data_IF_723097407658
#
_entry.id   IF_723097407658
#
_cell.length_a   1.000
_cell.length_b   1.000
_cell.length_c   1.000
_cell.angle_alpha   90.00
_cell.angle_beta   90.00
_cell.angle_gamma   90.00
#
_symmetry.space_group_name_H-M   'P 1'
#
loop_
_entity.id
_entity.type
_entity.pdbx_description
1 polymer ?
#
# COMPACT_ATOMS: atom_id res chain seq x y z
N UNK A 1 -26.44 3.53 34.40
CA UNK A 1 -25.67 3.66 32.75
C UNK A 1 -24.91 4.87 32.62
N UNK A 2 -23.90 5.16 32.85
CA UNK A 2 -22.88 6.19 32.75
C UNK A 2 -23.40 7.38 31.51
N UNK A 3 -23.82 6.50 30.20
CA UNK A 3 -24.13 7.46 29.18
C UNK A 3 -25.93 8.47 29.34
N UNK A 4 -26.29 7.79 30.46
CA UNK A 4 -27.69 7.97 30.68
C UNK A 4 -27.34 10.01 31.98
N UNK A 5 -26.40 9.70 32.66
CA UNK A 5 -25.94 11.07 33.18
C UNK A 5 -24.59 11.54 32.80
N UNK A 6 -24.38 11.35 31.37
CA UNK A 6 -23.31 11.99 30.75
C UNK A 6 -22.59 13.58 30.98
N UNK A 7 -24.18 14.14 31.17
CA UNK A 7 -23.85 15.51 31.43
C UNK A 7 -23.35 16.02 32.67
N UNK A 8 -23.92 15.61 33.61
CA UNK A 8 -23.44 15.06 35.33
C UNK A 8 -22.40 13.86 35.72
N UNK A 9 -22.16 13.26 34.69
CA UNK A 9 -20.90 12.59 35.29
C UNK A 9 -19.45 13.02 34.75
N UNK A 10 -18.46 13.02 35.84
CA UNK A 10 -17.18 13.35 35.53
C UNK A 10 -16.29 12.31 34.71
N UNK A 11 -17.13 11.06 34.06
CA UNK A 11 -16.29 9.74 33.45
C UNK A 11 -16.37 10.27 32.28
N UNK A 12 -14.77 10.08 32.06
CA UNK A 12 -14.46 9.86 30.66
C UNK A 12 -13.73 8.21 29.87
N UNK A 13 -14.81 7.99 29.27
CA UNK A 13 -14.13 6.33 28.28
C UNK A 13 -13.83 6.70 27.06
N UNK A 14 -13.07 6.03 26.95
CA UNK A 14 -12.19 6.00 25.90
C UNK A 14 -11.74 4.72 25.46
N UNK A 15 -12.55 4.41 24.50
CA UNK A 15 -12.34 3.04 23.93
C UNK A 15 -11.33 2.83 22.62
N UNK A 16 -10.39 1.87 23.00
CA UNK A 16 -9.22 1.68 21.44
C UNK A 16 -9.43 0.58 21.00
N UNK A 17 -9.35 0.11 20.17
CA UNK A 17 -9.29 -0.92 19.48
C UNK A 17 -8.68 -1.54 17.77
N UNK A 18 -7.57 -2.45 17.59
CA UNK A 18 -7.14 -2.88 16.39
C UNK A 18 -8.12 -2.93 15.12
N UNK A 19 -9.09 -3.31 15.62
CA UNK A 19 -10.18 -4.23 14.84
C UNK A 19 -11.49 -3.16 14.25
N UNK A 20 -11.22 -1.75 12.71
CA UNK A 20 -11.83 -1.09 12.73
C UNK A 20 -13.60 -1.72 12.45
N UNK A 21 -13.18 -2.64 12.40
CA UNK A 21 -14.74 -2.95 11.97
C UNK A 21 -15.92 -3.33 12.45
N UNK A 22 -15.00 -4.04 14.10
CA UNK A 22 -15.56 -4.79 15.11
C UNK A 22 -16.05 -2.91 15.99
N UNK A 23 -14.90 -2.50 16.17
CA UNK A 23 -15.51 -0.96 16.85
C UNK A 23 -16.41 -0.37 16.15
N UNK A 24 -16.27 -0.18 14.65
CA UNK A 24 -17.94 -0.06 14.03
C UNK A 24 -18.84 -0.81 14.38
N UNK A 25 -18.64 -2.35 14.41
CA UNK A 25 -20.19 -2.59 14.78
C UNK A 25 -20.45 -2.31 16.11
N UNK A 26 -19.57 -2.64 17.05
CA UNK A 26 -20.42 -1.89 18.66
C UNK A 26 -20.55 -0.75 18.87
N UNK A 27 -20.22 0.12 17.88
CA UNK A 27 -20.77 1.47 18.24
C UNK A 27 -21.43 1.87 17.04
N UNK A 28 -22.04 1.32 16.18
CA UNK A 28 -22.28 1.70 14.99
C UNK A 28 -23.29 1.34 14.67
N UNK A 29 -23.44 -0.39 14.93
CA UNK A 29 -24.28 -1.18 14.09
C UNK A 29 -25.51 -0.97 15.46
N UNK A 30 -27.38 -0.77 14.49
CA UNK A 30 -28.28 -0.73 15.58
C UNK A 30 -28.54 -1.77 16.55
N UNK A 31 -27.59 -2.56 16.78
CA UNK A 31 -28.17 -3.85 16.90
C UNK A 31 -27.51 -4.19 18.75
N UNK A 32 -26.55 -3.07 18.44
CA UNK A 32 -25.48 -3.30 19.58
C UNK A 32 -25.90 -2.71 20.51
N UNK A 33 -25.70 -2.49 22.19
CA UNK A 33 -26.27 -1.78 23.20
C UNK A 33 -25.36 -0.76 23.21
N UNK A 34 -24.18 -0.07 22.48
CA UNK A 34 -23.29 0.88 22.28
C UNK A 34 -23.93 1.80 21.33
N UNK A 35 -24.90 1.25 20.13
CA UNK A 35 -24.70 2.04 19.35
C UNK A 35 -25.75 3.66 19.46
N UNK A 36 -24.99 4.41 18.70
CA UNK A 36 -25.39 5.98 18.85
C UNK A 36 -24.54 6.57 20.40
N UNK A 37 -23.96 5.89 21.07
CA UNK A 37 -23.62 7.18 21.95
C UNK A 37 -21.76 7.24 21.76
N UNK A 38 -21.88 7.30 21.24
CA UNK A 38 -20.14 7.16 20.44
C UNK A 38 -20.00 9.29 20.15
N UNK A 39 -19.47 9.79 21.16
CA UNK A 39 -19.46 11.08 20.81
C UNK A 39 -18.30 11.69 19.93
N UNK A 40 -17.45 11.59 20.10
CA UNK A 40 -16.14 11.29 19.10
C UNK A 40 -15.50 9.78 18.80
N UNK A 41 -15.68 10.29 17.08
CA UNK A 41 -14.38 8.71 16.51
C UNK A 41 -13.09 9.41 16.35
N UNK A 42 -11.82 8.60 15.98
CA UNK A 42 -10.43 9.29 16.18
C UNK A 42 -10.33 7.74 15.49
N UNK A 43 -10.03 7.77 13.97
CA UNK A 43 -9.56 7.17 12.78
C UNK A 43 -7.79 7.18 13.07
N UNK A 44 -7.24 6.21 13.81
CA UNK A 44 -5.46 6.70 13.30
C UNK A 44 -4.78 5.67 12.59
N UNK A 45 -4.87 6.74 11.43
CA UNK A 45 -4.19 6.30 9.95
C UNK A 45 -2.64 5.74 10.20
N UNK A 46 -2.20 5.13 9.31
CA UNK A 46 -0.55 4.79 9.66
C UNK A 46 0.08 6.49 9.46
N UNK A 47 1.12 6.83 9.42
CA UNK A 47 1.86 8.05 9.42
C UNK A 47 2.37 7.97 8.09
N UNK A 48 2.32 9.23 7.20
CA UNK A 48 2.25 9.50 5.67
C UNK A 48 4.05 9.49 5.60
N UNK A 49 4.06 9.21 4.52
CA UNK A 49 5.58 9.48 3.78
C UNK A 49 6.40 10.26 4.14
N UNK A 50 5.79 12.05 4.80
CA UNK A 50 6.54 12.88 5.09
C UNK A 50 7.39 13.01 6.05
N UNK A 51 6.54 12.11 7.30
CA UNK A 51 6.55 11.88 8.29
C UNK A 51 7.72 10.70 8.57
N UNK A 52 7.36 10.00 7.66
CA UNK A 52 8.21 8.68 7.67
C UNK A 52 9.77 9.21 7.48
N UNK A 53 9.82 9.73 6.20
CA UNK A 53 10.92 10.64 5.69
C UNK A 53 11.26 11.22 6.59
N UNK A 54 11.27 11.76 7.65
CA UNK A 54 11.88 12.80 8.78
C UNK A 54 12.40 11.90 9.56
N UNK A 55 11.31 11.07 9.72
CA UNK A 55 11.83 10.16 11.01
C UNK A 55 12.72 9.14 10.37
N UNK A 56 13.72 8.62 9.11
CA UNK A 56 14.42 7.98 8.71
C UNK A 56 15.42 8.90 8.21
N UNK A 57 15.43 9.87 8.10
CA UNK A 57 16.61 10.84 8.63
C UNK A 57 17.21 11.24 9.76
N UNK A 58 16.52 11.59 10.48
CA UNK A 58 16.81 11.14 12.17
C UNK A 58 17.66 10.33 12.19
N UNK A 59 17.25 8.79 12.06
CA UNK A 59 17.45 7.79 12.06
C UNK A 59 18.87 7.61 11.35
N UNK A 60 19.17 8.58 10.63
CA UNK A 60 20.31 8.08 9.79
C UNK A 60 20.83 7.78 8.21
N UNK A 61 19.37 7.76 7.66
CA UNK A 61 19.06 7.10 6.61
C UNK A 61 19.49 8.29 5.24
N UNK A 62 20.33 8.42 4.80
CA UNK A 62 20.52 9.83 4.00
C UNK A 62 20.13 9.39 2.32
N UNK A 63 19.94 8.34 1.82
CA UNK A 63 19.86 7.99 0.72
C UNK A 63 18.03 7.97 0.38
N UNK A 64 17.59 9.16 -0.66
CA UNK A 64 16.31 9.05 -0.55
C UNK A 64 15.50 7.43 -1.05
N UNK A 65 16.68 6.54 -2.18
CA UNK A 65 16.13 5.37 -2.58
C UNK A 65 15.79 4.16 -1.75
N UNK A 66 16.66 4.33 -0.33
CA UNK A 66 16.51 3.25 0.52
C UNK A 66 15.60 4.21 1.72
N UNK A 67 15.22 4.99 1.94
CA UNK A 67 13.91 5.96 2.66
C UNK A 67 12.85 5.16 2.19
N UNK A 68 13.04 5.59 0.53
CA UNK A 68 11.39 5.31 -0.60
C UNK A 68 11.03 3.49 -0.09
N UNK A 69 12.63 2.50 0.11
CA UNK A 69 12.60 1.51 0.18
C UNK A 69 11.69 1.12 1.16
N UNK A 70 12.63 1.56 2.46
CA UNK A 70 11.99 1.21 4.18
C UNK A 70 9.94 1.22 3.85
N UNK A 71 9.62 2.72 3.55
CA UNK A 71 8.48 2.90 3.41
C UNK A 71 7.29 1.94 2.37
N UNK A 72 8.26 1.50 1.73
CA UNK A 72 7.53 0.81 0.45
C UNK A 72 7.53 -0.43 1.36
N UNK A 73 8.30 -0.84 2.24
CA UNK A 73 7.83 -2.58 3.20
C UNK A 73 7.28 -1.98 4.29
N UNK A 74 8.28 -1.37 5.00
CA UNK A 74 7.29 -1.37 6.50
C UNK A 74 5.76 0.01 6.19
N UNK A 75 5.53 0.94 5.60
CA UNK A 75 4.43 1.29 5.43
C UNK A 75 4.98 2.81 6.31
N UNK A 76 3.93 3.08 6.94
CA UNK A 76 3.53 4.30 7.66
C UNK A 76 3.57 4.38 9.23
N UNK A 77 3.70 2.76 9.67
CA UNK A 77 3.36 1.98 11.21
C UNK A 77 4.84 2.47 12.25
N UNK A 78 4.82 3.33 12.92
CA UNK A 78 5.68 3.59 14.08
C UNK A 78 6.88 2.68 14.25
N UNK A 79 5.87 1.77 14.53
CA UNK A 79 6.42 0.41 15.57
C UNK A 79 7.65 -0.12 15.00
N UNK A 80 7.78 -0.56 13.22
CA UNK A 80 8.92 -0.41 12.62
C UNK A 80 10.03 0.11 13.00
N UNK A 81 9.91 1.53 12.64
CA UNK A 81 11.13 2.20 12.65
C UNK A 81 11.44 2.21 14.55
N UNK A 82 10.65 2.37 15.29
CA UNK A 82 11.09 2.08 16.59
C UNK A 82 11.96 0.71 16.72
N UNK A 83 11.85 -0.23 16.27
CA UNK A 83 12.24 -1.15 16.20
C UNK A 83 13.79 -1.10 15.90
N UNK A 84 13.92 -0.34 14.29
CA UNK A 84 14.73 -0.34 13.67
C UNK A 84 16.15 0.85 14.87
N UNK A 85 15.43 1.80 15.61
CA UNK A 85 15.91 2.44 16.39
C UNK A 85 16.58 1.66 17.73
N UNK A 86 15.81 1.11 18.13
CA UNK A 86 16.39 0.22 19.42
C UNK A 86 17.11 -0.72 19.28
N UNK A 87 16.99 -1.22 18.25
CA UNK A 87 18.22 -2.12 17.25
C UNK A 87 19.52 -1.97 17.19
N UNK A 88 19.80 -0.29 17.15
CA UNK A 88 20.26 0.32 16.58
C UNK A 88 21.12 0.48 15.05
N UNK A 89 20.19 0.01 14.51
CA UNK A 89 20.60 0.05 12.67
C UNK A 89 19.54 1.52 12.33
N UNK A 90 19.89 2.34 12.62
CA UNK A 90 19.99 3.60 12.09
C UNK A 90 21.10 3.58 10.91
N UNK A 91 20.55 4.29 10.06
CA UNK A 91 21.54 4.20 8.72
C UNK A 91 22.57 3.17 8.04
N UNK A 92 21.97 1.83 8.60
CA UNK A 92 22.41 0.73 8.12
C UNK A 92 21.13 0.19 7.12
N UNK A 93 21.71 -0.85 5.86
CA UNK A 93 21.43 -1.24 4.32
C UNK A 93 20.27 -1.81 4.45
N UNK A 94 19.51 -1.77 4.19
CA UNK A 94 17.76 -2.59 3.73
C UNK A 94 18.10 -3.77 3.76
N UNK A 95 19.15 -4.49 3.40
CA UNK A 95 19.55 -6.20 3.56
C UNK A 95 19.47 -5.75 5.15
N UNK A 96 20.56 -5.14 5.91
CA UNK A 96 21.07 -5.60 7.23
C UNK A 96 19.78 -5.65 8.11
N UNK A 97 19.09 -4.31 7.90
CA UNK A 97 17.62 -4.27 8.64
C UNK A 97 16.63 -5.64 8.63
N UNK A 98 16.20 -6.03 7.33
CA UNK A 98 15.75 -6.93 6.95
C UNK A 98 16.23 -8.30 7.56
N UNK A 99 17.64 -8.55 7.58
CA UNK A 99 18.07 -9.63 8.32
C UNK A 99 17.68 -9.55 9.60
N UNK A 100 18.22 -8.55 10.40
CA UNK A 100 18.13 -8.35 12.02
C UNK A 100 16.40 -8.55 12.17
N UNK A 101 15.79 -7.45 11.22
CA UNK A 101 13.94 -7.39 11.53
C UNK A 101 13.27 -8.68 11.39
N UNK A 102 13.89 -9.87 10.76
CA UNK A 102 13.12 -10.98 9.97
C UNK A 102 13.97 -12.55 9.70
N UNK A 103 15.37 -12.11 9.05
CA UNK A 103 15.77 -13.20 9.04
C UNK A 103 16.69 -13.40 10.24
N UNK A 104 16.49 -13.60 11.43
CA UNK A 104 17.46 -14.00 12.33
C UNK A 104 16.75 -14.56 13.40
N UNK A 105 17.45 -15.54 14.10
CA UNK A 105 16.75 -16.79 15.03
C UNK A 105 15.84 -15.92 15.94
N UNK A 106 16.13 -14.63 16.20
CA UNK A 106 15.37 -13.42 17.61
C UNK A 106 15.01 -12.53 16.71
N UNK A 107 15.15 -12.51 15.68
CA UNK A 107 13.99 -11.83 14.74
C UNK A 107 12.79 -11.15 15.33
N UNK A 108 12.64 -9.61 16.08
CA UNK A 108 11.27 -8.91 16.45
C UNK A 108 9.77 -9.76 15.79
N UNK A 109 10.39 -9.08 14.02
CA UNK A 109 9.22 -9.37 13.71
C UNK A 109 9.06 -10.98 12.96
N UNK A 110 9.64 -12.12 13.48
CA UNK A 110 9.20 -13.43 12.96
C UNK A 110 8.30 -14.14 13.18
N UNK A 111 7.76 -13.50 14.33
CA UNK A 111 6.32 -14.67 14.59
C UNK A 111 4.99 -13.99 14.62
N UNK A 112 5.56 -11.98 14.63
CA UNK A 112 4.36 -11.05 14.96
C UNK A 112 3.32 -11.44 13.98
N UNK A 113 3.54 -11.37 12.35
CA UNK A 113 2.83 -11.41 11.67
C UNK A 113 2.07 -12.40 11.70
N UNK A 114 2.37 -13.92 11.82
CA UNK A 114 1.87 -14.83 12.13
C UNK A 114 0.60 -14.64 13.12
N UNK A 115 1.26 -14.61 14.55
CA UNK A 115 0.64 -14.14 15.75
C UNK A 115 -0.38 -13.39 15.79
N UNK A 116 -0.01 -12.19 15.04
CA UNK A 116 -1.26 -11.02 14.93
C UNK A 116 -2.42 -11.92 14.29
N UNK A 117 -2.23 -12.73 12.91
CA UNK A 117 -3.13 -13.31 11.85
C UNK A 117 -3.85 -14.38 12.29
N UNK A 118 -3.19 -15.58 13.31
CA UNK A 118 -3.70 -16.47 14.15
C UNK A 118 -4.74 -15.65 15.28
N UNK A 119 -3.99 -14.82 15.95
CA UNK A 119 -5.13 -14.51 17.04
C UNK A 119 -6.73 -13.28 16.41
N UNK A 120 -6.46 -12.66 15.49
CA UNK A 120 -7.65 -12.53 14.43
C UNK A 120 -8.54 -13.36 14.03
N UNK A 121 -8.29 -14.27 13.41
CA UNK A 121 -8.73 -15.72 12.59
C UNK A 121 -9.51 -16.38 13.49
N UNK A 122 -8.73 -16.96 14.36
CA UNK A 122 -8.68 -17.95 14.99
C UNK A 122 -9.34 -19.64 14.46
N UNK A 123 -9.57 -20.56 14.43
CA UNK A 123 -9.89 -21.60 13.88
C UNK A 123 -10.16 -22.13 12.48
N UNK A 124 -10.37 -20.55 11.73
CA UNK A 124 -10.88 -20.32 10.38
C UNK A 124 -9.54 -19.87 9.64
N UNK A 125 -8.47 -19.30 10.65
CA UNK A 125 -6.96 -18.64 9.97
C UNK A 125 -6.83 -19.24 8.61
N UNK A 126 -6.04 -20.25 8.37
CA UNK A 126 -5.92 -21.09 7.26
C UNK A 126 -6.15 -20.67 5.92
N UNK A 127 -8.01 -20.21 6.03
CA UNK A 127 -8.57 -19.93 4.89
C UNK A 127 -8.39 -18.35 4.45
N UNK A 128 -8.06 -18.10 5.55
CA UNK A 128 -7.60 -16.29 5.51
C UNK A 128 -6.29 -15.76 5.02
N UNK A 129 -5.44 -16.94 5.43
CA UNK A 129 -3.91 -17.25 5.06
C UNK A 129 -3.58 -17.02 3.78
N UNK A 130 -4.37 -18.48 3.01
CA UNK A 130 -4.06 -18.87 1.66
C UNK A 130 -5.09 -17.59 0.74
N UNK A 131 -5.98 -16.66 1.17
CA UNK A 131 -6.24 -15.85 0.40
C UNK A 131 -5.68 -14.45 0.34
N UNK A 132 -4.95 -14.27 1.44
CA UNK A 132 -4.13 -13.33 1.41
C UNK A 132 -3.05 -13.66 0.85
N UNK A 133 -2.60 -14.72 1.21
CA UNK A 133 -0.94 -15.20 0.20
C UNK A 133 -1.59 -15.03 -1.08
N UNK A 134 -2.31 -15.65 -2.22
CA UNK A 134 -3.22 -15.73 -3.37
C UNK A 134 -2.81 -14.07 -3.52
N UNK A 135 -3.60 -12.87 -2.78
CA UNK A 135 -3.42 -11.80 -3.22
C UNK A 135 -2.15 -11.13 -3.38
N UNK A 136 -1.40 -11.55 -2.24
CA UNK A 136 0.12 -10.85 -1.95
C UNK A 136 1.05 -11.19 -3.17
N UNK A 137 0.65 -12.71 -4.06
CA UNK A 137 1.47 -13.21 -4.92
C UNK A 137 0.87 -12.97 -6.43
N UNK A 138 0.03 -11.56 -6.07
CA UNK A 138 -0.77 -11.38 -7.87
C UNK A 138 -2.03 -12.08 -7.91
N UNK A 139 -2.41 -12.71 -7.23
CA UNK A 139 -4.12 -13.38 -7.46
C UNK A 139 -5.02 -12.14 -7.42
N UNK A 140 -4.97 -11.69 -7.88
CA UNK A 140 -6.38 -10.36 -7.56
C UNK A 140 -7.88 -10.23 -8.10
N UNK A 141 -7.60 -11.26 -8.61
CA UNK A 141 -9.59 -11.29 -9.17
C UNK A 141 -10.23 -12.51 -8.54
N UNK A 142 -11.33 -12.45 -8.39
CA UNK A 142 -12.10 -13.69 -7.30
C UNK A 142 -11.58 -15.04 -7.98
N UNK A 143 -11.67 -15.48 -9.36
CA UNK A 143 -11.56 -16.15 -9.71
C UNK A 143 -10.30 -17.04 -9.66
N UNK A 144 -9.44 -16.36 -9.70
CA UNK A 144 -7.71 -16.46 -9.23
C UNK A 144 -7.05 -16.92 -7.91
N UNK A 145 -8.43 -16.19 -6.83
CA UNK A 145 -8.16 -16.34 -5.67
C UNK A 145 -8.69 -17.82 -4.98
N UNK A 146 -9.88 -18.19 -5.43
CA UNK A 146 -10.57 -19.40 -5.22
C UNK A 146 -9.56 -20.72 -5.12
N UNK A 147 -9.31 -20.67 -6.22
CA UNK A 147 -8.49 -21.95 -6.60
C UNK A 147 -7.11 -22.25 -5.47
N UNK A 148 -6.10 -21.49 -5.18
CA UNK A 148 -4.92 -21.35 -4.12
C UNK A 148 -5.77 -21.52 -3.00
N UNK A 149 -6.94 -20.70 -2.78
CA UNK A 149 -7.28 -21.22 -1.87
C UNK A 149 -7.82 -22.17 -1.39
N UNK A 150 -8.56 -22.96 -2.17
CA UNK A 150 -8.87 -24.53 -2.00
C UNK A 150 -10.68 -24.51 -1.77
N UNK A 151 -11.13 -23.01 -1.94
CA UNK A 151 -12.60 -22.35 -1.70
C UNK A 151 -13.36 -22.50 -2.83
N UNK A 152 -14.84 -22.82 -2.94
CA UNK A 152 -15.52 -22.83 -4.19
C UNK A 152 -15.57 -21.12 -3.98
N UNK A 153 -15.84 -20.35 -4.96
CA UNK A 153 -15.93 -19.49 -5.78
C UNK A 153 -17.02 -18.47 -4.87
N UNK A 154 -18.26 -19.20 -4.57
CA UNK A 154 -19.53 -19.11 -4.30
C UNK A 154 -19.14 -18.46 -2.26
N UNK A 155 -18.45 -19.39 -1.84
CA UNK A 155 -17.98 -19.60 -0.29
C UNK A 155 -16.70 -18.04 -0.16
N UNK A 156 -16.29 -18.01 -1.55
CA UNK A 156 -14.94 -16.90 -1.06
C UNK A 156 -15.54 -15.56 -0.93
N UNK A 157 -16.73 -15.22 -1.32
CA UNK A 157 -17.35 -13.69 -1.19
C UNK A 157 -17.64 -13.15 0.29
N UNK A 158 -18.02 -14.17 1.29
CA UNK A 158 -17.96 -14.40 2.95
C UNK A 158 -16.46 -13.72 3.22
N UNK A 159 -15.46 -14.59 2.95
CA UNK A 159 -14.19 -14.26 3.63
C UNK A 159 -13.41 -12.71 3.07
N UNK A 160 -13.91 -12.25 1.63
CA UNK A 160 -13.10 -11.14 1.08
C UNK A 160 -13.84 -10.13 1.82
N UNK A 161 -15.31 -9.91 2.10
CA UNK A 161 -15.73 -8.92 2.76
C UNK A 161 -15.54 -9.10 4.48
N UNK A 162 -15.52 -10.19 4.89
CA UNK A 162 -15.14 -9.81 6.29
C UNK A 162 -13.29 -9.64 6.47
N UNK A 163 -12.64 -9.78 5.69
CA UNK A 163 -10.99 -9.11 5.35
C UNK A 163 -11.30 -7.95 5.30
N UNK A 164 -12.31 -7.64 4.28
CA UNK A 164 -12.26 -6.11 3.87
C UNK A 164 -13.12 -4.83 4.75
N UNK A 165 -14.41 -5.40 5.23
CA UNK A 165 -15.16 -4.85 6.15
C UNK A 165 -15.10 -4.80 7.59
N UNK A 166 -14.75 -5.93 7.95
CA UNK A 166 -14.11 -6.61 9.39
C UNK A 166 -12.82 -6.06 9.63
N UNK A 167 -11.78 -6.78 9.29
CA UNK A 167 -10.25 -6.33 9.22
C UNK A 167 -9.97 -5.32 8.71
N UNK A 168 -10.96 -4.86 7.56
CA UNK A 168 -9.74 -3.67 7.27
C UNK A 168 -8.17 -3.88 6.61
N UNK A 169 -8.42 -5.38 6.00
CA UNK A 169 -7.06 -5.78 5.58
C UNK A 169 -6.89 -6.17 4.07
N UNK A 170 -7.89 -6.16 3.59
CA UNK A 170 -7.66 -5.83 2.10
C UNK A 170 -8.74 -4.94 1.82
N UNK A 171 -8.53 -4.37 0.68
CA UNK A 171 -9.69 -2.96 -0.68
C UNK A 171 -9.73 -3.89 -1.90
N UNK A 172 -10.89 -3.58 -2.32
CA UNK A 172 -11.41 -3.88 -3.58
C UNK A 172 -11.41 -2.58 -4.46
N UNK A 173 -10.59 -2.82 -5.40
CA UNK A 173 -10.18 -1.96 -6.29
C UNK A 173 -10.76 -2.14 -7.79
N UNK A 174 -11.24 -0.66 -8.39
CA UNK A 174 -12.04 -0.98 -9.71
C UNK A 174 -11.56 -0.41 -10.40
N UNK A 175 -11.44 0.21 -11.72
CA UNK A 175 -10.74 0.98 -12.79
C UNK A 175 -11.30 2.13 -12.64
N UNK A 176 -10.67 3.31 -12.20
CA UNK A 176 -11.27 4.26 -12.11
C UNK A 176 -12.15 5.15 -13.02
N UNK A 177 -12.07 4.32 -14.03
CA UNK A 177 -13.15 5.27 -14.92
C UNK A 177 -14.80 4.23 -14.96
N UNK A 178 -14.59 3.49 -13.35
CA UNK A 178 -15.90 2.55 -13.53
C UNK A 178 -16.37 3.08 -12.12
N UNK A 179 -17.88 2.91 -11.77
CA UNK A 179 -18.40 2.46 -10.71
C UNK A 179 -18.12 1.38 -9.58
N UNK A 180 -17.71 1.94 -8.54
CA UNK A 180 -17.43 0.35 -7.98
C UNK A 180 -19.01 -0.63 -7.57
N UNK A 181 -19.91 0.01 -7.58
CA UNK A 181 -21.25 -1.11 -7.29
C UNK A 181 -21.30 -1.43 -8.91
N UNK A 182 -21.08 -1.21 -9.41
CA UNK A 182 -21.97 -1.89 -10.80
C UNK A 182 -20.97 -2.81 -11.42
N UNK A 183 -19.55 -2.74 -11.49
CA UNK A 183 -18.60 -3.54 -12.07
C UNK A 183 -18.04 -4.77 -11.94
N UNK A 184 -17.88 -6.03 -12.54
CA UNK A 184 -17.14 -7.12 -12.22
C UNK A 184 -15.83 -7.03 -12.54
N UNK A 185 -15.10 -6.25 -12.81
CA UNK A 185 -13.57 -5.96 -13.26
C UNK A 185 -12.85 -5.35 -11.99
N UNK A 186 -13.27 -5.95 -10.57
CA UNK A 186 -12.43 -5.68 -9.25
C UNK A 186 -11.43 -6.36 -9.38
N UNK A 187 -10.33 -6.15 -8.97
CA UNK A 187 -9.51 -6.83 -7.80
C UNK A 187 -9.27 -6.26 -6.60
N UNK A 188 -8.40 -6.87 -6.05
CA UNK A 188 -8.22 -7.09 -4.71
C UNK A 188 -6.74 -7.16 -4.07
N UNK A 189 -6.61 -6.40 -3.68
CA UNK A 189 -5.22 -5.70 -2.92
C UNK A 189 -5.01 -5.71 -1.31
N UNK A 190 -3.76 -5.79 -0.89
CA UNK A 190 -3.98 -5.80 0.72
C UNK A 190 -3.33 -4.47 0.91
N UNK A 191 -4.04 -3.99 2.39
CA UNK A 191 -3.76 -2.24 2.74
C UNK A 191 -2.73 -1.94 2.78
N UNK A 192 -2.12 -3.39 3.81
CA UNK A 192 -0.68 -3.39 4.77
C UNK A 192 0.17 -3.93 3.51
N UNK A 193 1.10 -2.52 3.29
CA UNK A 193 2.81 -2.90 2.57
C UNK A 193 2.99 -4.32 3.14
N UNK A 194 3.24 -4.39 4.37
CA UNK A 194 4.09 -5.25 5.49
C UNK A 194 3.73 -6.53 5.05
N UNK A 195 2.31 -6.54 5.69
CA UNK A 195 1.60 -7.80 5.54
C UNK A 195 1.70 -8.39 3.95
N UNK A 196 1.55 -7.41 3.33
CA UNK A 196 1.65 -7.92 1.23
C UNK A 196 3.26 -8.50 1.50
N UNK A 197 4.29 -7.94 1.81
CA UNK A 197 5.67 -8.18 2.39
C UNK A 197 5.88 -9.43 2.35
N UNK A 198 5.44 -10.13 3.52
CA UNK A 198 5.28 -11.10 4.52
C UNK A 198 4.86 -12.06 3.55
N UNK A 199 3.37 -12.26 3.26
CA UNK A 199 2.64 -13.06 2.60
C UNK A 199 3.63 -13.15 1.33
N UNK A 200 4.06 -12.31 0.45
CA UNK A 200 4.69 -12.88 -0.87
C UNK A 200 5.90 -13.23 -0.81
N UNK A 201 6.29 -13.23 0.06
CA UNK A 201 7.95 -13.62 0.37
C UNK A 201 8.33 -14.77 1.69
N UNK A 202 7.71 -14.49 2.54
CA UNK A 202 7.98 -15.61 4.01
C UNK A 202 6.98 -16.75 3.97
N UNK A 203 5.27 -15.86 4.08
CA UNK A 203 4.57 -16.66 4.35
C UNK A 203 4.45 -17.86 3.06
N UNK A 204 4.60 -17.95 1.72
CA UNK A 204 5.36 -18.41 0.52
C UNK A 204 5.95 -19.52 1.13
N UNK A 205 7.04 -19.34 2.06
CA UNK A 205 7.88 -20.98 1.95
C UNK A 205 8.19 -20.63 3.66
N UNK A 206 7.06 -20.80 4.17
CA UNK A 206 6.82 -20.54 5.89
C UNK A 206 7.64 -22.13 6.46
N UNK A 207 7.61 -22.88 5.76
CA UNK A 207 8.43 -24.52 5.98
C UNK A 207 10.03 -23.78 6.29
N UNK A 208 10.63 -23.24 5.40
CA UNK A 208 11.75 -23.25 5.09
C UNK A 208 12.33 -21.82 6.10
N UNK A 209 11.37 -20.81 6.39
CA UNK A 209 11.30 -20.19 7.28
C UNK A 209 11.61 -20.52 8.79
N UNK A 210 10.52 -21.29 8.92
CA UNK A 210 10.56 -21.79 10.27
C UNK A 210 11.60 -22.57 10.83
N UNK A 211 12.07 -23.50 9.60
CA UNK A 211 13.44 -24.67 9.82
C UNK A 211 14.63 -23.56 10.01
N UNK A 212 14.33 -22.22 10.18
CA UNK A 212 15.73 -20.89 10.32
C UNK A 212 16.62 -21.39 8.75
N UNK A 213 16.67 -21.74 7.58
CA UNK A 213 17.27 -21.59 6.59
C UNK A 213 17.30 -20.33 6.34
N UNK A 214 17.69 -18.64 6.89
CA UNK A 214 17.53 -17.79 6.87
C UNK A 214 18.52 -17.13 5.25
N UNK A 215 19.84 -18.20 5.13
CA UNK A 215 20.32 -18.18 3.93
C UNK A 215 19.96 -18.20 2.34
N UNK A 216 18.59 -18.84 2.51
CA UNK A 216 17.50 -19.16 1.63
C UNK A 216 17.08 -18.06 0.97
N UNK A 217 16.18 -17.14 2.20
CA UNK A 217 15.93 -15.46 1.48
C UNK A 217 17.16 -14.73 1.93
N UNK A 218 17.67 -14.46 2.01
CA UNK A 218 18.90 -13.71 2.47
C UNK A 218 19.83 -13.24 0.58
N UNK A 219 19.70 -14.76 0.21
CA UNK A 219 20.39 -14.94 -1.19
C UNK A 219 19.61 -14.09 -2.71
N UNK A 220 18.19 -14.28 -1.88
CA UNK A 220 17.12 -13.77 -3.03
C UNK A 220 16.71 -12.00 -2.75
N UNK A 221 17.02 -12.04 -1.29
CA UNK A 221 16.74 -10.63 -0.83
C UNK A 221 16.48 -9.37 -1.90
N UNK A 222 17.42 -9.14 -2.49
CA UNK A 222 17.77 -7.84 -3.54
C UNK A 222 16.49 -7.77 -4.46
N UNK A 223 16.81 -9.15 -5.07
CA UNK A 223 15.34 -9.13 -5.87
C UNK A 223 13.85 -8.63 -5.80
N UNK A 224 13.95 -10.09 -4.63
CA UNK A 224 12.66 -9.85 -4.02
C UNK A 224 12.19 -8.24 -3.54
N UNK A 225 12.90 -7.34 -2.75
CA UNK A 225 12.55 -6.29 -2.55
C UNK A 225 12.40 -5.45 -4.28
N UNK A 226 13.33 -5.84 -4.90
CA UNK A 226 13.03 -4.46 -6.44
C UNK A 226 11.79 -4.75 -6.84
N UNK A 227 11.73 -6.12 -6.77
CA UNK A 227 10.16 -7.17 -7.33
C UNK A 227 9.22 -6.12 -6.43
N UNK A 228 8.88 -6.73 -5.28
CA UNK A 228 7.93 -5.44 -4.35
C UNK A 228 8.26 -4.32 -4.17
N UNK A 229 8.85 -3.66 -4.81
CA UNK A 229 9.11 -1.83 -4.85
C UNK A 229 8.57 -1.67 -6.11
N UNK A 230 8.16 -2.40 -7.31
CA UNK A 230 7.45 -1.92 -8.23
C UNK A 230 5.91 -1.75 -8.20
N UNK A 231 5.34 -2.62 -7.28
CA UNK A 231 4.04 -2.57 -6.40
C UNK A 231 4.13 -1.14 -5.82
N UNK A 232 4.58 -1.18 -4.90
CA UNK A 232 4.92 -0.18 -3.71
C UNK A 232 5.40 1.22 -4.15
N UNK A 233 5.90 1.29 -4.91
CA UNK A 233 6.34 2.64 -5.53
C UNK A 233 5.05 3.16 -6.75
N UNK A 234 4.07 2.62 -6.99
CA UNK A 234 3.15 3.10 -7.19
C UNK A 234 2.07 3.69 -5.83
N UNK A 235 1.70 3.09 -5.24
CA UNK A 235 1.63 3.21 -3.73
C UNK A 235 2.19 4.77 -3.30
N UNK A 236 3.24 4.53 -3.20
CA UNK A 236 4.02 6.16 -2.63
C UNK A 236 3.57 7.01 -4.02
N UNK A 237 3.73 6.87 -5.26
CA UNK A 237 3.50 8.07 -6.04
C UNK A 237 1.92 8.42 -6.01
N UNK A 238 1.15 7.54 -5.51
CA UNK A 238 -0.04 7.79 -5.49
C UNK A 238 -0.91 8.43 -4.04
N UNK A 239 0.11 8.58 -3.17
CA UNK A 239 0.52 9.28 -2.28
C UNK A 239 0.29 10.49 -2.39
N UNK A 240 1.94 11.02 -2.67
CA UNK A 240 2.61 12.06 -3.03
C UNK A 240 1.31 12.80 -3.94
N UNK A 241 0.99 12.36 -5.07
CA UNK A 241 0.07 13.05 -5.72
C UNK A 241 -0.95 13.57 -5.24
N UNK A 242 -1.71 12.76 -4.16
CA UNK A 242 -2.76 13.45 -3.34
C UNK A 242 -2.57 14.46 -2.63
N UNK A 243 -1.50 14.29 -2.03
CA UNK A 243 -0.52 15.09 -1.45
C UNK A 243 -0.40 16.58 -2.21
N UNK A 244 -0.24 16.44 -2.70
CA UNK A 244 0.02 18.14 -3.99
C UNK A 244 -1.54 18.35 -4.75
N UNK A 245 -2.07 17.33 -4.87
CA UNK A 245 -3.46 17.58 -5.07
C UNK A 245 -3.89 18.44 -3.96
N UNK A 246 -3.94 18.01 -2.88
CA UNK A 246 -4.41 18.82 -1.57
C UNK A 246 -4.05 20.08 -1.45
N UNK A 247 -2.72 20.61 -1.84
CA UNK A 247 -1.91 21.95 -1.49
C UNK A 247 -1.71 22.66 -3.22
N UNK A 248 -2.64 22.44 -3.72
CA UNK A 248 -2.70 22.71 -5.17
C UNK A 248 -1.40 23.02 -5.76
N UNK A 249 -0.64 22.08 -5.69
CA UNK A 249 1.16 21.75 -6.47
C UNK A 249 0.88 20.76 -7.62
N UNK A 250 -0.27 20.24 -7.73
CA UNK A 250 -0.69 19.09 -9.03
C UNK A 250 -0.46 19.78 -10.22
N UNK A 251 -0.06 19.69 -11.35
CA UNK A 251 -0.04 20.02 -12.63
C UNK A 251 -2.06 20.73 -12.60
N UNK A 252 -3.12 19.86 -12.06
CA UNK A 252 -3.84 20.36 -11.89
C UNK A 252 -5.08 19.77 -11.10
N UNK A 253 -5.98 20.27 -10.44
CA UNK A 253 -6.82 19.91 -9.58
C UNK A 253 -7.48 18.49 -10.02
N UNK A 254 -7.64 17.37 -9.02
CA UNK A 254 -8.41 16.53 -9.63
C UNK A 254 -8.77 15.53 -8.91
N UNK A 255 -10.40 15.17 -9.25
CA UNK A 255 -11.51 14.59 -8.31
C UNK A 255 -11.07 13.18 -7.96
N UNK A 256 -10.37 12.38 -8.58
CA UNK A 256 -10.05 10.93 -8.58
C UNK A 256 -8.70 10.29 -9.06
N UNK A 257 -8.35 9.90 -8.32
CA UNK A 257 -6.93 9.12 -8.52
C UNK A 257 -7.34 7.77 -8.10
N UNK A 258 -6.65 6.65 -9.26
CA UNK A 258 -6.33 5.68 -9.02
C UNK A 258 -6.09 4.86 -10.24
N UNK A 259 -5.69 3.08 -10.23
CA UNK A 259 -5.29 2.40 -11.09
C UNK A 259 -6.09 2.55 -12.45
N UNK A 260 -6.35 2.24 -13.42
CA UNK A 260 -6.76 2.14 -14.73
C UNK A 260 -6.64 0.27 -15.60
N UNK A 261 -7.70 -0.29 -15.63
CA UNK A 261 -7.26 -1.70 -16.38
C UNK A 261 -8.12 -1.87 -17.96
N UNK A 262 -8.80 -2.68 -18.60
CA UNK A 262 -9.23 -3.19 -19.05
C UNK A 262 -8.74 -4.66 -19.60
N UNK A 263 -9.61 -5.48 -20.68
CA UNK A 263 -9.15 -6.46 -21.31
C UNK A 263 -7.77 -6.49 -21.94
N UNK A 264 -6.72 -4.95 -22.27
CA UNK A 264 -5.95 -5.28 -23.33
C UNK A 264 -4.51 -4.34 -22.92
N UNK A 265 -5.15 -3.46 -22.00
CA UNK A 265 -4.05 -2.56 -21.56
C UNK A 265 -4.28 -2.28 -19.60
N UNK A 266 -3.20 -1.69 -19.18
CA UNK A 266 -3.46 -1.19 -17.73
C UNK A 266 -2.34 -0.18 -17.97
N UNK A 267 -2.64 1.03 -16.82
CA UNK A 267 -2.27 1.70 -17.00
C UNK A 267 -1.70 2.33 -14.95
N UNK A 268 -0.94 2.07 -14.04
CA UNK A 268 -0.56 2.14 -12.90
C UNK A 268 -1.36 3.49 -12.16
N UNK A 269 -1.22 4.70 -12.63
CA UNK A 269 -2.16 5.40 -11.97
C UNK A 269 -2.83 6.64 -12.72
N UNK A 270 -4.16 7.02 -12.76
CA UNK A 270 -4.82 7.74 -13.71
C UNK A 270 -5.67 8.58 -12.71
N UNK A 271 -5.15 10.05 -12.85
CA UNK A 271 -5.87 11.31 -12.03
C UNK A 271 -6.33 11.88 -13.48
N UNK A 272 -7.74 11.85 -12.98
CA UNK A 272 -9.18 12.83 -13.07
C UNK A 272 -9.74 13.73 -13.31
N UNK A 273 -9.85 15.25 -13.86
CA UNK A 273 -10.70 15.89 -13.50
C UNK A 273 -12.13 15.86 -14.10
N UNK A 274 -12.87 15.51 -13.77
CA UNK A 274 -14.78 15.36 -13.96
C UNK A 274 -15.21 17.12 -15.20
N UNK A 275 -14.49 18.04 -14.52
CA UNK A 275 -15.29 19.19 -15.06
C UNK A 275 -14.82 19.76 -16.28
N UNK A 276 -12.91 19.96 -15.85
CA UNK A 276 -12.00 19.86 -16.86
C UNK A 276 -11.60 19.02 -17.73
N UNK A 277 -12.11 17.92 -17.65
CA UNK A 277 -11.59 16.70 -18.68
C UNK A 277 -10.06 16.55 -18.54
N UNK A 278 -9.46 17.02 -17.51
CA UNK A 278 -7.33 17.24 -17.54
C UNK A 278 -7.52 15.53 -17.43
N UNK A 279 -6.42 14.67 -17.53
CA UNK A 279 -6.21 13.28 -16.98
C UNK A 279 -4.71 13.58 -16.90
N UNK A 280 -3.78 12.89 -15.63
CA UNK A 280 -3.16 12.68 -15.72
C UNK A 280 -2.34 11.41 -15.75
N UNK A 281 -1.43 10.54 -16.33
CA UNK A 281 -1.81 9.16 -16.47
C UNK A 281 0.16 9.14 -16.14
N UNK A 282 0.12 8.28 -15.11
CA UNK A 282 1.25 7.82 -14.62
C UNK A 282 1.69 6.45 -15.12
N UNK A 283 2.95 6.14 -15.27
CA UNK A 283 4.03 4.96 -14.91
C UNK A 283 4.88 4.57 -14.28
N UNK A 284 5.23 3.85 -13.71
CA UNK A 284 6.07 3.55 -12.23
C UNK A 284 6.77 2.64 -12.53
N UNK A 285 8.63 3.02 -12.50
CA UNK A 285 9.26 1.97 -12.67
C UNK A 285 10.33 2.04 -11.24
N UNK A 286 10.26 0.60 -10.97
CA UNK A 286 11.89 0.50 -9.86
C UNK A 286 12.56 -0.53 -10.94
N UNK A 287 13.16 -0.16 -11.51
CA UNK A 287 13.89 -0.63 -12.08
C UNK A 287 15.52 -0.23 -12.21
N UNK A 288 16.87 -1.31 -12.27
CA UNK A 288 18.12 -0.57 -12.29
C UNK A 288 18.49 0.25 -13.40
N UNK A 289 17.90 -0.06 -14.54
CA UNK A 289 18.42 0.90 -15.67
C UNK A 289 17.47 2.22 -15.76
N UNK A 290 17.83 3.36 -16.27
CA UNK A 290 17.33 4.48 -16.84
C UNK A 290 16.50 4.39 -18.02
N UNK A 291 14.96 4.94 -17.38
CA UNK A 291 13.44 4.87 -17.87
C UNK A 291 14.13 5.93 -19.31
N UNK A 292 13.30 4.97 -20.86
CA UNK A 292 13.76 5.78 -21.82
C UNK A 292 12.33 6.10 -22.51
N UNK A 293 12.51 6.91 -23.62
CA UNK A 293 11.17 7.19 -24.32
C UNK A 293 10.13 5.71 -24.74
N UNK A 294 10.67 4.93 -24.90
CA UNK A 294 10.04 3.80 -24.93
C UNK A 294 8.43 3.73 -23.90
N UNK A 295 8.97 3.55 -22.46
CA UNK A 295 8.09 3.97 -21.69
C UNK A 295 6.99 4.36 -21.59
N UNK A 296 7.63 6.20 -21.98
CA UNK A 296 6.52 7.31 -22.45
C UNK A 296 5.73 6.96 -23.51
N UNK A 297 6.06 5.91 -24.61
CA UNK A 297 5.16 6.06 -25.73
C UNK A 297 4.38 4.76 -25.63
N UNK A 298 4.79 4.05 -24.68
CA UNK A 298 3.67 2.86 -24.09
C UNK A 298 2.96 3.38 -23.52
N UNK A 299 2.80 4.44 -22.43
CA UNK A 299 1.91 5.54 -21.44
C UNK A 299 0.98 6.00 -22.45
N UNK A 300 1.87 7.22 -23.28
CA UNK A 300 0.71 7.24 -24.50
C UNK A 300 0.01 6.73 -25.18
N UNK A 301 0.37 5.30 -26.05
CA UNK A 301 -0.28 4.69 -26.62
C UNK A 301 -1.88 3.90 -25.89
N UNK A 302 -1.38 3.46 -24.75
CA UNK A 302 -2.83 3.18 -23.53
C UNK A 302 -3.71 4.22 -23.19
N UNK A 303 -2.89 5.72 -23.09
CA UNK A 303 -3.70 6.33 -22.31
C UNK A 303 -4.88 7.07 -23.50
N UNK A 304 -4.60 6.28 -25.00
CA UNK A 304 -6.22 6.63 -25.87
C UNK A 304 -7.14 6.43 -25.81
N UNK A 305 -7.30 4.68 -24.77
CA UNK A 305 -8.30 4.16 -24.67
C UNK A 305 -9.04 4.90 -23.81
N UNK A 306 -8.60 5.99 -22.91
CA UNK A 306 -9.41 7.05 -22.26
C UNK A 306 -9.60 8.42 -22.75
N UNK A 307 -10.91 8.66 -22.76
CA UNK A 307 -11.49 10.12 -23.01
C UNK A 307 -10.79 11.18 -22.36
N UNK A 308 -9.99 12.19 -22.82
CA UNK A 308 -9.22 13.04 -22.45
C UNK A 308 -9.23 14.88 -23.30
N UNK A 309 -9.50 15.96 -22.61
CA UNK A 309 -9.43 16.95 -23.52
C UNK A 309 -7.80 17.05 -23.46
N UNK A 310 -7.47 17.38 -21.96
CA UNK A 310 -5.90 17.54 -22.15
C UNK A 310 -5.40 16.65 -21.31
N UNK A 311 -4.59 16.18 -21.73
CA UNK A 311 -3.21 14.79 -21.23
C UNK A 311 -2.03 15.39 -20.62
N UNK A 312 -1.28 14.96 -19.28
CA UNK A 312 -0.34 14.61 -18.77
C UNK A 312 -0.01 13.99 -18.50
N UNK A 313 1.60 14.05 -18.42
CA UNK A 313 2.30 12.17 -17.99
C UNK A 313 3.03 12.64 -17.10
N UNK A 314 2.95 11.49 -16.50
CA UNK A 314 4.17 11.62 -14.82
C UNK A 314 5.26 9.81 -15.36
N UNK A 315 6.16 10.32 -15.41
CA UNK A 315 6.94 8.57 -14.93
C UNK A 315 7.62 8.88 -14.26
N UNK A 316 7.17 7.80 -13.54
CA UNK A 316 9.10 8.00 -12.18
C UNK A 316 9.71 6.66 -12.18
N UNK A 317 10.71 7.10 -11.66
CA UNK A 317 11.87 5.74 -12.36
C UNK A 317 12.80 5.78 -10.93
N UNK A 318 13.46 4.93 -10.06
CA UNK A 318 14.39 4.61 -9.50
C UNK A 318 15.70 5.14 -9.90
N UNK A 319 16.03 4.68 -11.06
CA UNK A 319 17.47 4.59 -12.13
C UNK A 319 17.53 5.98 -12.86
N UNK A 320 16.53 6.94 -12.48
CA UNK A 320 16.28 8.86 -13.50
C UNK A 320 15.80 7.74 -15.00
N UNK A 321 16.25 8.80 -15.94
CA UNK A 321 16.03 8.36 -17.18
C UNK A 321 16.95 8.83 -17.88
N UNK A 322 17.01 8.40 -19.83
CA UNK A 322 17.91 8.55 -20.22
C UNK A 322 17.82 9.81 -20.41
N UNK A 323 19.48 10.57 -21.24
CA UNK A 323 18.93 12.00 -21.64
C UNK A 323 18.58 12.04 -22.96
N UNK A 324 17.65 11.54 -23.99
CA UNK A 324 16.88 11.49 -24.75
C UNK A 324 15.56 11.90 -24.05
N UNK A 325 15.20 11.43 -23.15
CA UNK A 325 14.01 11.44 -22.56
C UNK A 325 14.18 12.49 -21.83
N UNK A 326 14.79 13.22 -20.88
CA UNK A 326 15.05 13.90 -20.72
C UNK A 326 14.96 15.54 -21.30
N UNK A 327 15.76 15.39 -22.36
CA UNK A 327 15.98 16.37 -23.06
C UNK A 327 14.32 16.73 -24.26
N UNK A 328 13.00 15.74 -24.20
CA UNK A 328 11.96 16.29 -24.81
C UNK A 328 11.28 17.63 -23.83
N UNK A 329 10.94 18.46 -24.98
CA UNK A 329 10.23 19.57 -24.81
C UNK A 329 8.90 19.39 -24.44
N UNK A 330 8.26 18.69 -23.58
CA UNK A 330 7.22 18.50 -23.15
C UNK A 330 6.42 19.23 -22.15
N UNK A 331 5.72 20.35 -22.55
CA UNK A 331 5.16 21.17 -20.94
C UNK A 331 3.95 20.09 -20.27
N UNK A 332 3.69 18.62 -20.66
CA UNK A 332 2.92 18.16 -20.35
C UNK A 332 3.28 16.89 -19.36
N UNK A 333 5.06 16.89 -19.28
CA UNK A 333 5.68 15.21 -19.23
C UNK A 333 6.25 16.08 -17.74
N UNK A 334 6.27 15.27 -17.06
CA UNK A 334 6.58 15.42 -15.82
C UNK A 334 7.73 14.03 -15.44
N UNK A 335 8.75 14.49 -14.76
CA UNK A 335 9.66 13.11 -14.38
C UNK A 335 10.50 13.04 -13.37
N UNK A 336 9.88 12.00 -12.38
CA UNK A 336 10.06 12.05 -11.12
C UNK A 336 11.58 10.64 -10.63
N UNK A 337 12.38 11.22 -10.17
CA UNK A 337 13.49 10.16 -9.49
C UNK A 337 13.22 10.45 -7.88
N UNK A 338 14.11 9.13 -7.09
CA UNK A 338 14.04 9.33 -5.70
C UNK A 338 14.39 10.85 -5.03
N UNK A 339 15.17 11.83 -5.92
CA UNK A 339 15.67 13.30 -5.38
C UNK A 339 14.62 14.08 -5.91
N UNK A 340 13.88 14.34 -6.98
CA UNK A 340 12.63 15.58 -6.87
C UNK A 340 11.67 14.62 -5.96
N UNK A 341 11.14 13.42 -5.63
CA UNK A 341 10.81 13.14 -4.59
C UNK A 341 10.84 13.33 -2.89
N UNK A 342 12.32 13.15 -2.34
CA UNK A 342 12.87 13.75 -1.24
C UNK A 342 12.63 15.34 -1.37
N UNK A 343 13.00 16.08 -2.85
CA UNK A 343 12.21 17.79 -2.99
C UNK A 343 10.97 17.74 -2.52
N UNK A 344 10.29 17.54 -2.97
CA UNK A 344 8.64 17.82 -2.60
C UNK A 344 8.65 16.69 -1.09
N UNK A 345 9.27 16.13 -0.51
CA UNK A 345 8.81 15.57 1.14
C UNK A 345 9.29 16.73 1.98
N UNK A 346 10.18 17.63 1.35
CA UNK A 346 11.08 18.59 2.54
C UNK A 346 10.21 19.73 2.97
N UNK A 347 9.46 20.10 1.28
CA UNK A 347 8.92 21.15 1.25
C UNK A 347 7.47 20.73 1.92
#
# INVERSE_FOLDING_TARGET
MWDTWHKQSSIHLIAIGSVVGLMKKVFQDAKEPLYGRLTREIDLSPLPIEAIYQIATDLGFQSPTDILTLYGIFGGMPRYYEIIESMGLGGSTIRQILHQALFSPFAPFRNEMRDIILSEFGGTAHTYLAILEAIATGKTRRSEIAGPAGLPATSLSKYLRELSDLFDLIEREVPITEQSWKTKKSRYKIRDPFITFWMRFIYRQLSIYESGNFPYFLNRLNTCVAEFMGFAFENITRELLLKLNLHNRAPFYFHRIGRWWDRQSEIDLVALNSETRQTLFVECKWTSTPVGTDVLQTLKHRAQNLPTANAFYLITSKSGFTDTLKNLRDPHLYLWDPNDIATFLKK
#
